data_IF_794161315078
#
_entry.id   IF_794161315078
#
_cell.length_a   1.000
_cell.length_b   1.000
_cell.length_c   1.000
_cell.angle_alpha   90.00
_cell.angle_beta   90.00
_cell.angle_gamma   90.00
#
_symmetry.space_group_name_H-M   'P 1'
#
loop_
_entity.id
_entity.type
_entity.pdbx_description
1 polymer ?
#
# COMPACT_ATOMS: atom_id res chain seq x y z
N UNK A 1 3.28 -7.98 -0.23
CA UNK A 1 2.14 -7.95 0.91
C UNK A 1 2.32 -8.32 1.95
N UNK A 2 2.50 -9.92 1.73
CA UNK A 2 2.79 -11.00 3.15
C UNK A 2 4.09 -10.56 3.72
N UNK A 3 4.90 -10.22 2.60
CA UNK A 3 6.16 -9.84 3.72
C UNK A 3 6.25 -8.32 4.34
N UNK A 4 5.41 -7.70 4.40
CA UNK A 4 5.27 -6.62 4.81
C UNK A 4 4.91 -6.38 6.47
N UNK A 5 5.90 -5.46 7.14
CA UNK A 5 5.77 -5.25 8.65
C UNK A 5 4.75 -4.10 9.16
N UNK A 6 4.16 -3.22 7.97
CA UNK A 6 3.70 -2.34 7.72
C UNK A 6 4.58 -1.03 8.33
N UNK A 7 5.75 -0.88 8.70
CA UNK A 7 6.73 -0.40 8.78
C UNK A 7 7.58 0.26 7.57
N UNK A 8 7.22 -0.88 6.64
CA UNK A 8 8.12 -0.61 4.97
C UNK A 8 7.77 0.17 4.08
N UNK A 9 6.92 1.44 4.72
CA UNK A 9 5.68 1.90 3.40
C UNK A 9 6.42 3.43 3.67
N UNK A 10 5.78 4.28 2.63
CA UNK A 10 6.18 6.20 2.99
C UNK A 10 5.44 6.21 2.07
N UNK A 11 4.88 8.01 2.58
CA UNK A 11 4.21 8.58 1.61
C UNK A 11 5.27 9.49 0.77
N UNK A 12 4.67 9.53 -0.45
CA UNK A 12 5.31 10.38 -1.59
C UNK A 12 4.53 10.40 -3.08
N UNK A 13 4.78 11.54 -3.56
CA UNK A 13 4.04 11.45 -4.83
C UNK A 13 4.98 10.69 -6.29
N UNK A 14 5.96 10.31 -5.94
CA UNK A 14 6.82 9.08 -7.08
C UNK A 14 5.74 8.60 -7.59
N UNK A 15 5.37 7.24 -7.28
CA UNK A 15 3.94 6.54 -7.99
C UNK A 15 3.45 7.29 -9.15
N UNK A 16 3.06 8.72 -8.58
CA UNK A 16 1.65 9.28 -9.49
C UNK A 16 2.78 9.99 -10.08
N UNK A 17 3.76 10.55 -9.98
CA UNK A 17 4.77 10.90 -10.98
C UNK A 17 5.01 10.31 -12.05
N UNK A 18 5.83 9.12 -11.89
CA UNK A 18 5.62 7.82 -12.47
C UNK A 18 4.17 7.55 -13.45
N UNK A 19 3.36 7.78 -13.42
CA UNK A 19 2.09 7.48 -13.95
C UNK A 19 1.67 8.69 -14.86
N UNK A 20 2.13 9.99 -14.33
CA UNK A 20 1.69 11.04 -14.85
C UNK A 20 0.31 11.84 -14.21
N UNK A 21 -0.18 10.92 -13.27
CA UNK A 21 -1.16 10.95 -12.59
C UNK A 21 -1.07 12.07 -11.02
N UNK A 22 -0.38 12.78 -11.08
CA UNK A 22 -0.39 14.05 -9.87
C UNK A 22 -1.46 14.09 -9.38
N UNK A 23 -2.03 14.15 -7.95
CA UNK A 23 -2.85 14.49 -7.52
C UNK A 23 -2.84 15.73 -6.30
N UNK A 24 -3.41 17.30 -7.01
CA UNK A 24 -3.31 17.75 -6.32
C UNK A 24 -3.40 18.01 -4.84
N UNK A 25 -2.26 18.50 -4.06
CA UNK A 25 -2.71 18.35 -2.16
C UNK A 25 -2.60 16.46 -1.75
N UNK A 26 -2.53 15.85 -2.57
CA UNK A 26 -2.42 14.44 -2.11
C UNK A 26 -1.51 13.69 -2.56
N UNK A 27 -0.82 12.69 -1.69
CA UNK A 27 0.05 11.39 -1.76
C UNK A 27 -0.30 10.50 -1.73
N UNK A 28 0.26 9.39 -2.81
CA UNK A 28 0.37 8.52 -2.68
C UNK A 28 1.27 7.35 -1.02
N UNK A 29 0.69 6.46 -0.34
CA UNK A 29 1.59 5.86 0.40
C UNK A 29 1.82 4.36 -0.70
N UNK A 30 2.93 4.06 -0.69
CA UNK A 30 3.58 2.68 -1.41
C UNK A 30 4.86 1.85 -0.92
N UNK A 31 4.73 0.61 -0.59
CA UNK A 31 6.11 0.04 -0.41
C UNK A 31 7.33 0.98 -0.30
N UNK A 32 8.14 1.14 0.44
CA UNK A 32 9.60 1.60 0.16
C UNK A 32 10.26 0.50 -0.60
N UNK A 33 10.66 0.22 -1.85
CA UNK A 33 11.43 -0.08 -2.44
C UNK A 33 12.63 0.09 -3.13
N UNK A 34 13.32 -0.70 -4.05
CA UNK A 34 14.41 0.01 -4.97
C UNK A 34 13.61 1.02 -5.60
N UNK A 35 12.70 0.84 -6.27
CA UNK A 35 12.09 1.53 -7.20
C UNK A 35 11.60 3.12 -6.36
N UNK A 36 11.53 3.11 -5.36
CA UNK A 36 10.89 4.10 -4.19
C UNK A 36 12.14 4.73 -3.91
N UNK A 37 13.49 4.40 -3.58
CA UNK A 37 14.30 4.53 -3.24
C UNK A 37 15.37 5.20 -4.08
N UNK A 38 15.30 4.73 -5.49
CA UNK A 38 15.88 5.34 -6.41
C UNK A 38 15.32 6.53 -6.83
N UNK A 39 13.74 7.20 -6.49
CA UNK A 39 13.46 8.35 -6.80
C UNK A 39 13.45 9.11 -5.76
N UNK A 40 13.73 8.85 -4.87
CA UNK A 40 13.57 9.87 -3.67
C UNK A 40 14.72 10.70 -3.41
N UNK A 41 14.24 11.99 -3.27
CA UNK A 41 15.28 13.25 -3.88
C UNK A 41 15.60 13.75 -4.82
N UNK A 42 14.91 12.64 -5.95
CA UNK A 42 15.78 12.84 -7.47
C UNK A 42 14.03 12.71 -7.81
N UNK A 43 12.93 13.39 -7.49
CA UNK A 43 11.43 13.71 -8.49
C UNK A 43 10.94 14.57 -9.16
N UNK A 44 12.60 15.63 -9.54
CA UNK A 44 12.66 16.34 -10.62
C UNK A 44 12.75 15.52 -11.71
N UNK A 45 14.21 15.10 -11.81
CA UNK A 45 14.92 13.91 -12.97
C UNK A 45 13.40 12.94 -12.95
N UNK A 46 12.97 12.72 -12.15
CA UNK A 46 11.89 11.54 -12.71
C UNK A 46 10.76 11.99 -13.34
N UNK A 47 10.31 12.94 -13.14
CA UNK A 47 9.13 14.41 -13.96
C UNK A 47 10.24 14.28 -15.53
N UNK A 48 10.97 14.62 -16.11
CA UNK A 48 12.03 14.43 -16.85
C UNK A 48 12.18 13.43 -17.83
N UNK A 49 12.45 12.24 -17.17
CA UNK A 49 12.21 11.22 -17.63
C UNK A 49 11.12 10.14 -17.49
N UNK A 50 9.87 11.03 -17.37
CA UNK A 50 8.27 10.10 -16.74
C UNK A 50 8.35 9.11 -17.95
N UNK A 51 8.07 9.23 -19.17
CA UNK A 51 8.10 8.24 -20.09
C UNK A 51 8.72 6.74 -20.05
N UNK A 52 9.56 6.93 -20.29
CA UNK A 52 10.99 6.21 -19.75
C UNK A 52 10.66 5.28 -18.76
N UNK A 53 10.19 6.25 -17.58
CA UNK A 53 10.09 5.57 -16.01
C UNK A 53 8.82 4.66 -15.88
N UNK A 54 7.98 5.70 -16.83
CA UNK A 54 6.64 4.55 -16.61
C UNK A 54 6.32 3.14 -17.71
N UNK A 55 7.41 3.02 -18.38
CA UNK A 55 7.10 1.72 -19.32
C UNK A 55 7.87 0.77 -18.74
N UNK A 56 9.16 1.42 -17.70
CA UNK A 56 10.10 0.12 -17.07
C UNK A 56 9.11 0.26 -16.12
N UNK A 57 8.32 0.51 -15.02
CA UNK A 57 7.23 0.34 -14.42
C UNK A 57 6.24 -0.75 -14.70
N UNK A 58 5.63 -0.78 -16.00
CA UNK A 58 4.71 -1.39 -16.66
C UNK A 58 5.47 -2.48 -16.69
N UNK A 59 6.63 -2.68 -17.14
CA UNK A 59 7.30 -4.06 -17.67
C UNK A 59 7.62 -4.73 -16.11
N UNK A 60 7.96 -4.06 -14.81
CA UNK A 60 8.17 -4.80 -13.80
C UNK A 60 6.39 -5.13 -13.08
N UNK A 61 5.55 -4.35 -13.60
CA UNK A 61 4.10 -4.75 -12.54
C UNK A 61 3.91 -6.44 -13.69
N UNK A 62 4.57 -6.16 -14.68
CA UNK A 62 3.90 -7.57 -15.44
C UNK A 62 4.81 -8.60 -15.76
N UNK A 63 5.94 -8.79 -14.83
CA UNK A 63 7.15 -9.53 -14.68
C UNK A 63 6.75 -10.09 -13.15
N UNK A 64 6.08 -9.20 -12.02
CA UNK A 64 5.92 -9.65 -10.99
C UNK A 64 7.27 -8.83 -10.02
N UNK A 65 8.07 -8.14 -10.82
CA UNK A 65 9.21 -7.46 -10.15
C UNK A 65 9.22 -6.38 -9.21
N UNK A 66 8.53 -7.24 -7.60
CA UNK A 66 7.97 -6.26 -6.79
C UNK A 66 9.40 -5.21 -6.01
N UNK A 67 10.42 -5.32 -6.40
CA UNK A 67 11.80 -4.38 -6.35
C UNK A 67 11.56 -2.97 -7.10
N UNK A 68 11.40 -3.11 -8.33
CA UNK A 68 10.92 -2.30 -9.67
C UNK A 68 9.73 -1.85 -9.65
N UNK A 69 8.60 -2.48 -9.32
CA UNK A 69 7.13 -1.77 -9.42
C UNK A 69 6.64 -0.64 -8.56
N UNK A 70 5.45 0.04 -8.51
CA UNK A 70 4.72 0.38 -7.80
C UNK A 70 4.25 -0.03 -7.14
N UNK A 71 4.31 0.06 -5.36
CA UNK A 71 3.25 -0.99 -4.72
C UNK A 71 2.48 -0.46 -3.75
N UNK A 72 1.20 0.18 -3.89
CA UNK A 72 0.23 0.83 -3.51
C UNK A 72 -0.24 0.13 -1.92
N UNK A 73 0.30 0.18 -0.91
CA UNK A 73 0.05 -0.72 -0.22
C UNK A 73 -0.38 0.25 1.18
N UNK A 74 -1.31 -0.09 2.49
CA UNK A 74 -1.08 0.73 3.50
C UNK A 74 -0.43 0.10 5.17
N UNK A 75 -0.46 0.82 5.73
CA UNK A 75 0.84 -0.13 6.98
C UNK A 75 -0.38 -1.15 7.82
N UNK A 76 -1.85 -1.16 7.39
CA UNK A 76 -2.13 -2.28 7.58
C UNK A 76 -1.70 -3.67 6.82
N UNK A 77 -1.06 -3.13 5.95
CA UNK A 77 -0.56 -4.56 4.91
C UNK A 77 0.56 -5.38 6.09
N UNK A 78 0.99 -5.06 7.17
CA UNK A 78 1.80 -5.50 8.19
C UNK A 78 0.50 -6.35 9.63
N UNK A 79 -0.69 -6.54 9.36
CA UNK A 79 -1.58 -7.55 9.78
C UNK A 79 -2.04 -8.39 8.57
N UNK A 80 -1.87 -8.67 7.44
CA UNK A 80 -1.83 -9.35 6.72
C UNK A 80 -1.34 -10.81 6.46
N UNK A 81 -2.04 -11.91 6.73
CA UNK A 81 -0.73 -12.74 6.83
C UNK A 81 -1.20 -14.26 5.82
N UNK A 82 -2.09 -14.11 5.51
CA UNK A 82 -2.79 -14.85 4.51
C UNK A 82 -3.65 -14.23 3.21
N UNK A 83 -3.94 -14.99 2.10
CA UNK A 83 -4.71 -14.71 1.06
C UNK A 83 -6.07 -15.31 0.65
N UNK A 84 -7.27 -15.18 1.22
CA UNK A 84 -8.45 -15.89 1.42
C UNK A 84 -9.17 -15.59 0.43
N UNK A 85 -10.05 -16.68 -0.25
CA UNK A 85 -10.88 -16.12 -0.63
C UNK A 85 -11.87 -14.52 -0.30
N UNK A 86 -12.16 -14.07 -1.30
CA UNK A 86 -12.94 -13.15 -1.26
C UNK A 86 -14.71 -12.76 -0.27
N UNK A 87 -15.22 -14.17 0.03
CA UNK A 87 -16.33 -14.53 0.01
C UNK A 87 -15.66 -14.61 1.70
N UNK A 88 -14.78 -15.51 1.88
CA UNK A 88 -14.61 -15.61 3.40
C UNK A 88 -13.51 -14.61 3.86
N UNK A 89 -12.76 -13.32 3.22
CA UNK A 89 -12.47 -12.66 4.25
C UNK A 89 -13.50 -11.33 4.48
N UNK A 90 -14.64 -11.50 3.85
CA UNK A 90 -15.20 -10.57 4.32
C UNK A 90 -16.27 -11.22 5.15
N UNK A 91 -16.75 -12.82 5.09
CA UNK A 91 -17.02 -13.49 6.59
C UNK A 91 -16.45 -13.25 7.60
N UNK A 92 -14.96 -13.45 7.68
CA UNK A 92 -14.08 -13.17 8.66
C UNK A 92 -14.06 -12.01 9.35
N UNK A 93 -13.72 -11.21 8.67
CA UNK A 93 -14.11 -9.61 9.03
C UNK A 93 -15.55 -9.22 9.90
N UNK A 94 -16.60 -9.62 9.39
CA UNK A 94 -17.91 -9.60 9.91
C UNK A 94 -17.80 -10.52 11.61
N UNK A 95 -17.52 -11.53 11.07
CA UNK A 95 -18.06 -12.27 12.41
C UNK A 95 -16.94 -11.81 14.02
N UNK A 96 -15.47 -11.65 13.26
CA UNK A 96 -14.79 -10.80 14.23
C UNK A 96 -15.50 -9.32 14.97
N UNK A 97 -15.66 -8.67 14.13
CA UNK A 97 -16.28 -7.39 14.48
C UNK A 97 -17.74 -7.70 15.17
N UNK A 98 -18.56 -8.96 15.15
CA UNK A 98 -19.52 -8.89 15.95
C UNK A 98 -18.86 -9.72 17.34
N UNK A 99 -17.84 -10.25 17.45
CA UNK A 99 -17.24 -10.71 18.58
C UNK A 99 -16.80 -9.05 19.51
N UNK A 100 -16.03 -8.66 18.22
CA UNK A 100 -15.53 -7.30 19.61
C UNK A 100 -16.39 -6.42 20.02
N UNK A 101 -17.28 -6.39 19.05
CA UNK A 101 -18.44 -5.46 19.32
C UNK A 101 -19.41 -6.15 20.64
N UNK A 102 -19.73 -7.10 20.87
CA UNK A 102 -20.33 -8.21 21.95
C UNK A 102 -19.93 -8.42 22.96
N UNK A 103 -18.59 -8.59 22.70
CA UNK A 103 -17.15 -8.97 23.63
C UNK A 103 -16.33 -8.11 24.63
N UNK A 104 -16.20 -7.59 23.90
CA UNK A 104 -14.91 -6.35 24.50
C UNK A 104 -15.36 -5.26 24.50
N UNK A 105 -16.28 -4.69 23.61
CA UNK A 105 -16.44 -3.04 23.69
C UNK A 105 -17.45 -2.74 24.94
N UNK A 106 -17.97 -3.54 25.46
CA UNK A 106 -18.93 -3.55 26.65
C UNK A 106 -18.32 -3.27 28.40
N UNK A 107 -16.79 -4.03 28.17
CA UNK A 107 -15.87 -3.95 29.31
C UNK A 107 -14.70 -2.43 29.04
N UNK A 108 -15.14 -1.93 27.79
CA UNK A 108 -13.73 -1.02 27.43
C UNK A 108 -15.18 0.16 27.79
N UNK A 109 -16.66 0.61 27.70
CA UNK A 109 -17.29 1.45 27.63
C UNK A 109 -17.98 1.22 28.91
N UNK A 110 -18.16 2.06 29.86
CA UNK A 110 -18.24 2.17 31.20
C UNK A 110 -19.87 2.42 30.98
N UNK A 111 -20.87 1.45 30.46
CA UNK A 111 -22.14 1.45 31.03
C UNK A 111 -22.63 2.00 32.47
N UNK A 112 -22.93 2.97 31.95
CA UNK A 112 -23.73 3.97 33.30
C UNK A 112 -25.11 3.05 33.82
#
# INVERSE_FOLDING_TARGET
>A
MLDSDGHDTVLTEIPDIARANVWPGAMARSRRNAFIERWAGREWELRARQPEVAAALQRALETGDADNASLLIGQDAGLIHDIPPAGELVERIVAEAEALLKDRLPKLVRVG
#
